data_IF_236966338174
#
_entry.id   IF_236966338174
#
_cell.length_a   1.000
_cell.length_b   1.000
_cell.length_c   1.000
_cell.angle_alpha   90.00
_cell.angle_beta   90.00
_cell.angle_gamma   90.00
#
_symmetry.space_group_name_H-M   'P 1'
#
loop_
_entity.id
_entity.type
_entity.pdbx_description
1 polymer ?
#
# COMPACT_ATOMS: atom_id res chain seq x y z
N UNK A 1 11.49 -4.43 -1.78
CA UNK A 1 10.41 -4.71 -1.27
C UNK A 1 10.49 -6.04 -0.41
N UNK A 2 10.75 -7.34 -0.49
CA UNK A 2 10.20 -8.26 0.56
C UNK A 2 11.45 -8.36 1.96
N UNK A 3 12.47 -8.08 1.33
CA UNK A 3 13.64 -8.44 2.62
C UNK A 3 13.65 -6.86 3.64
N UNK A 4 13.17 -5.72 2.84
CA UNK A 4 13.23 -4.33 3.70
C UNK A 4 11.68 -4.46 4.15
N UNK A 5 10.67 -4.57 3.83
CA UNK A 5 9.71 -5.01 3.94
C UNK A 5 9.66 -5.75 5.64
N UNK A 6 10.18 -6.66 5.61
CA UNK A 6 10.34 -7.95 7.05
C UNK A 6 10.74 -7.61 7.79
N UNK A 7 12.53 -6.53 7.62
CA UNK A 7 12.92 -5.88 8.55
C UNK A 7 12.56 -4.34 8.74
N UNK A 8 11.64 -3.82 8.12
CA UNK A 8 10.98 -2.52 8.53
C UNK A 8 9.95 -2.54 9.68
N UNK A 9 9.10 -3.84 9.28
CA UNK A 9 7.69 -4.76 10.45
C UNK A 9 8.66 -5.21 11.30
N UNK A 10 9.76 -5.80 11.38
CA UNK A 10 10.49 -7.08 12.47
C UNK A 10 9.58 -8.41 11.81
N UNK A 11 8.97 -8.70 11.10
CA UNK A 11 8.34 -9.75 11.09
C UNK A 11 8.72 -10.49 9.64
N UNK A 12 9.38 -11.51 10.15
CA UNK A 12 9.94 -12.49 8.89
C UNK A 12 9.01 -12.96 8.03
N UNK A 13 7.61 -13.77 8.74
CA UNK A 13 6.20 -14.57 8.16
C UNK A 13 5.38 -13.29 6.99
N UNK A 14 6.16 -12.11 7.61
CA UNK A 14 5.80 -10.82 6.19
C UNK A 14 5.86 -11.57 4.98
N UNK A 15 4.80 -11.82 3.86
CA UNK A 15 5.00 -12.25 2.57
C UNK A 15 4.94 -10.75 1.90
N UNK A 16 5.57 -11.03 0.16
CA UNK A 16 4.97 -10.13 -0.56
C UNK A 16 5.20 -10.79 -1.91
N UNK A 17 4.83 -10.31 -2.66
CA UNK A 17 4.95 -10.73 -4.32
C UNK A 17 4.94 -9.61 -5.04
N UNK A 18 6.08 -8.97 -5.73
CA UNK A 18 6.25 -8.22 -6.46
C UNK A 18 6.89 -8.12 -8.25
N UNK A 19 5.85 -7.38 -8.88
CA UNK A 19 6.33 -7.36 -10.21
C UNK A 19 6.52 -5.90 -10.75
N UNK A 20 7.34 -5.36 -10.46
CA UNK A 20 8.50 -4.34 -11.07
C UNK A 20 8.71 -3.84 -12.75
N UNK A 21 7.27 -2.66 -13.11
CA UNK A 21 8.03 -2.83 -14.36
C UNK A 21 8.02 -0.96 -14.53
N UNK A 22 9.02 -0.98 -15.76
CA UNK A 22 9.50 0.36 -15.88
C UNK A 22 8.26 0.96 -16.96
N UNK A 23 7.81 2.16 -16.67
CA UNK A 23 6.88 3.04 -17.67
C UNK A 23 7.21 4.40 -18.14
N UNK A 24 7.00 4.75 -19.16
CA UNK A 24 7.58 5.95 -19.69
C UNK A 24 6.69 7.46 -19.14
N UNK A 25 7.27 7.41 -17.71
CA UNK A 25 7.01 8.78 -17.12
C UNK A 25 8.10 9.75 -16.38
N UNK A 26 7.92 10.42 -16.01
CA UNK A 26 9.08 11.60 -15.90
C UNK A 26 9.58 11.29 -14.34
N UNK A 27 8.87 11.35 -13.34
CA UNK A 27 9.08 11.20 -12.26
C UNK A 27 8.17 10.38 -11.00
N UNK A 28 8.26 9.85 -9.93
CA UNK A 28 7.18 8.96 -9.03
C UNK A 28 7.21 7.33 -9.82
N UNK A 29 7.12 6.98 -8.40
CA UNK A 29 6.43 5.32 -8.39
C UNK A 29 5.27 5.34 -8.24
N UNK A 30 4.49 4.78 -9.10
CA UNK A 30 2.85 4.02 -8.68
C UNK A 30 2.91 2.86 -8.34
N UNK A 31 2.23 2.02 -7.45
CA UNK A 31 2.09 0.78 -7.03
C UNK A 31 0.74 0.36 -6.56
N UNK A 32 0.20 -0.72 -7.81
CA UNK A 32 -0.78 -1.17 -7.76
C UNK A 32 -0.62 -2.13 -6.35
N UNK A 33 -1.51 -2.37 -5.28
CA UNK A 33 -1.62 -3.46 -4.38
C UNK A 33 -2.55 -3.74 -4.26
N UNK A 34 -2.55 -5.12 -3.55
CA UNK A 34 -3.61 -6.05 -3.04
C UNK A 34 -2.87 -6.55 -1.78
N UNK A 35 -3.71 -6.34 -0.45
CA UNK A 35 -3.40 -5.98 0.40
C UNK A 35 -4.49 -7.38 1.10
N UNK A 36 -4.05 -7.97 1.95
CA UNK A 36 -4.33 -9.21 3.45
C UNK A 36 -4.26 -9.03 3.96
N UNK A 37 -5.55 -8.72 5.35
CA UNK A 37 -5.44 -8.46 6.81
C UNK A 37 -5.60 -9.58 7.49
N UNK A 38 -5.13 -9.70 8.68
CA UNK A 38 -5.06 -10.23 9.22
C UNK A 38 -6.59 -11.01 10.01
N UNK A 39 -7.51 -9.79 10.40
CA UNK A 39 -9.20 -9.87 10.40
C UNK A 39 -9.89 -9.13 8.72
N UNK A 40 -11.33 -9.64 9.28
CA UNK A 40 -11.88 -8.80 8.40
C UNK A 40 -11.81 -6.87 8.40
N UNK A 41 -11.54 -6.24 7.25
CA UNK A 41 -11.20 -4.70 7.33
C UNK A 41 -12.60 -4.14 6.60
N UNK A 42 -13.07 -3.38 7.05
CA UNK A 42 -14.07 -2.87 6.42
C UNK A 42 -13.61 -1.65 5.67
N UNK A 43 -14.03 -1.23 4.09
CA UNK A 43 -13.41 -0.53 3.33
C UNK A 43 -13.49 1.08 4.08
N UNK A 44 -14.14 1.30 4.83
CA UNK A 44 -14.68 2.45 5.70
C UNK A 44 -13.49 2.42 6.91
N UNK A 45 -13.27 1.28 7.64
CA UNK A 45 -11.98 1.55 8.81
C UNK A 45 -11.04 1.59 7.82
N UNK A 46 -10.97 0.71 6.61
CA UNK A 46 -9.52 1.09 6.42
C UNK A 46 -9.71 2.58 5.52
N UNK A 47 -10.46 3.41 5.22
CA UNK A 47 -10.10 4.89 4.69
C UNK A 47 -9.73 5.36 5.92
N UNK A 48 -10.47 5.84 6.84
CA UNK A 48 -10.17 6.50 7.93
C UNK A 48 -8.57 5.86 8.67
N UNK A 49 -7.88 4.77 8.71
CA UNK A 49 -7.08 4.51 9.17
C UNK A 49 -5.90 5.27 8.23
N UNK A 50 -6.14 5.05 6.43
CA UNK A 50 -5.20 5.91 5.65
C UNK A 50 -5.24 7.45 5.43
N UNK A 51 -6.56 7.93 5.94
CA UNK A 51 -7.11 8.96 6.32
C UNK A 51 -5.75 10.06 7.60
N UNK A 52 -6.08 9.08 8.68
CA UNK A 52 -5.15 9.69 9.96
C UNK A 52 -3.65 9.01 9.68
N UNK A 53 -3.31 8.57 8.93
CA UNK A 53 -1.77 8.07 8.89
C UNK A 53 -1.05 9.32 8.57
N UNK A 54 0.15 9.75 9.03
CA UNK A 54 0.77 10.67 8.45
C UNK A 54 1.82 10.58 7.38
N UNK A 55 1.32 11.85 6.82
CA UNK A 55 1.96 11.35 5.59
C UNK A 55 1.46 11.35 3.88
N UNK A 56 0.41 10.22 4.46
CA UNK A 56 -0.67 9.97 3.44
C UNK A 56 -1.17 11.12 2.96
N UNK A 57 -1.68 11.06 1.89
CA UNK A 57 -3.24 11.70 1.18
C UNK A 57 -4.17 10.79 0.24
N UNK A 58 -5.54 10.90 0.86
CA UNK A 58 -6.46 9.65 0.81
C UNK A 58 -7.02 10.31 -0.66
N UNK A 59 -6.82 10.10 -1.70
CA UNK A 59 -7.86 10.85 -2.77
C UNK A 59 -8.92 9.20 -3.17
N UNK A 60 -10.65 9.60 -3.07
CA UNK A 60 -11.33 9.05 -3.10
C UNK A 60 -12.74 9.86 -3.88
N UNK A 61 -12.30 10.57 -4.84
CA UNK A 61 -13.02 11.42 -5.52
C UNK A 61 -13.30 10.61 -6.95
N UNK A 62 -14.24 10.29 -7.69
CA UNK A 62 -14.20 10.18 -9.09
C UNK A 62 -15.18 11.34 -9.21
N UNK A 63 -14.01 11.96 -9.94
CA UNK A 63 -14.29 13.02 -11.12
C UNK A 63 -13.90 12.44 -11.97
N UNK A 64 -15.10 12.67 -13.10
CA UNK A 64 -15.32 12.58 -14.66
C UNK A 64 -14.53 13.80 -15.25
#
# INVERSE_FOLDING_TARGET
MVWETQKIFGDKELLVSATCVRVPVFFGHSEAVQIETKSFLDVKDARELLENARGVTVIDEHKD
#
